data_IF_063926667039
#
_entry.id   IF_063926667039
#
_cell.length_a   1.000
_cell.length_b   1.000
_cell.length_c   1.000
_cell.angle_alpha   90.00
_cell.angle_beta   90.00
_cell.angle_gamma   90.00
#
_symmetry.space_group_name_H-M   'P 1'
#
loop_
_entity.id
_entity.type
_entity.pdbx_description
1 polymer ?
#
# COMPACT_ATOMS: atom_id res chain seq x y z
N UNK A 1 6.60 17.61 -24.39
CA UNK A 1 6.01 17.68 -22.94
C UNK A 1 6.89 16.56 -21.87
N UNK A 2 7.00 15.73 -22.49
CA UNK A 2 8.13 14.44 -21.41
C UNK A 2 9.23 14.94 -21.02
N UNK A 3 10.02 15.61 -22.34
CA UNK A 3 11.16 16.54 -22.27
C UNK A 3 11.48 17.52 -21.31
N UNK A 4 10.35 18.27 -21.20
CA UNK A 4 10.40 19.37 -20.20
C UNK A 4 9.67 18.83 -18.16
N UNK A 5 9.28 17.77 -18.59
CA UNK A 5 9.02 16.89 -17.22
C UNK A 5 10.25 16.62 -16.71
N UNK A 6 11.25 15.91 -17.43
CA UNK A 6 12.59 15.06 -16.95
C UNK A 6 13.81 16.41 -16.67
N UNK A 7 13.40 17.42 -17.25
CA UNK A 7 14.61 18.80 -16.67
C UNK A 7 14.14 19.21 -15.90
N UNK A 8 12.60 19.29 -15.73
CA UNK A 8 12.16 20.14 -14.37
C UNK A 8 12.33 18.87 -12.78
N UNK A 9 12.32 17.55 -13.06
CA UNK A 9 12.99 16.75 -12.04
C UNK A 9 13.24 15.34 -12.81
N UNK A 10 14.66 15.98 -12.57
CA UNK A 10 15.58 14.87 -12.85
C UNK A 10 15.27 13.14 -12.74
N UNK A 11 14.70 13.44 -11.15
CA UNK A 11 14.25 11.74 -10.85
C UNK A 11 13.14 10.93 -11.36
N UNK A 12 12.76 11.89 -12.14
CA UNK A 12 11.59 10.91 -13.29
C UNK A 12 12.72 10.38 -14.28
N UNK A 13 13.68 11.20 -14.81
CA UNK A 13 14.19 10.45 -16.00
C UNK A 13 15.71 9.22 -15.40
N UNK A 14 15.84 9.20 -14.18
CA UNK A 14 16.90 8.40 -13.47
C UNK A 14 16.05 7.15 -13.07
N UNK A 15 14.74 7.00 -12.85
CA UNK A 15 13.59 6.35 -12.61
C UNK A 15 13.15 5.27 -14.39
N UNK A 16 13.48 6.02 -15.04
CA UNK A 16 12.75 5.44 -16.67
C UNK A 16 14.18 5.08 -17.56
N UNK A 17 15.77 5.24 -17.09
CA UNK A 17 16.89 5.10 -17.64
C UNK A 17 17.21 3.76 -17.11
N UNK A 18 17.07 2.65 -18.17
CA UNK A 18 17.83 1.44 -17.93
C UNK A 18 18.92 1.23 -17.78
N UNK A 19 20.08 0.67 -17.38
CA UNK A 19 21.17 0.34 -16.87
C UNK A 19 22.12 0.63 -18.40
N UNK A 20 21.25 0.57 -19.45
CA UNK A 20 22.15 0.33 -20.48
C UNK A 20 22.18 1.76 -21.44
N UNK A 21 21.25 2.94 -20.21
CA UNK A 21 21.19 4.64 -21.02
C UNK A 21 19.93 4.39 -22.15
N UNK A 22 19.29 3.40 -21.96
CA UNK A 22 18.36 3.64 -23.06
C UNK A 22 16.80 3.99 -22.27
N UNK A 23 15.80 4.61 -22.71
CA UNK A 23 14.04 4.45 -21.86
C UNK A 23 13.63 3.87 -22.98
N UNK A 24 12.66 3.04 -22.59
CA UNK A 24 11.77 2.24 -23.20
C UNK A 24 10.26 2.15 -22.64
N UNK A 25 10.36 2.78 -21.64
CA UNK A 25 8.78 3.20 -21.19
C UNK A 25 8.53 4.36 -21.04
N UNK A 26 6.93 4.79 -21.25
CA UNK A 26 6.53 6.16 -20.71
C UNK A 26 6.27 6.02 -19.12
N UNK A 27 6.60 7.19 -18.61
CA UNK A 27 6.39 7.15 -16.70
C UNK A 27 5.34 7.72 -16.30
N UNK A 28 4.88 8.34 -15.03
CA UNK A 28 3.75 9.13 -14.41
C UNK A 28 4.61 9.59 -13.65
N UNK A 29 3.98 10.56 -13.36
CA UNK A 29 4.18 11.57 -11.58
C UNK A 29 2.33 12.20 -11.45
N UNK A 30 2.21 11.63 -10.02
CA UNK A 30 1.04 12.19 -9.42
C UNK A 30 1.34 12.28 -7.92
N UNK A 31 1.86 13.81 -7.46
CA UNK A 31 1.94 14.17 -6.22
C UNK A 31 0.42 14.47 -5.30
N UNK A 32 -0.03 14.27 -6.07
CA UNK A 32 -2.06 13.96 -4.93
C UNK A 32 -1.80 12.52 -4.72
N UNK A 33 -0.85 11.55 -4.34
CA UNK A 33 -1.37 10.45 -4.27
C UNK A 33 -0.67 10.31 -2.48
N UNK A 34 -1.30 9.99 -1.78
CA UNK A 34 -0.90 10.20 -0.59
C UNK A 34 0.72 9.00 0.40
N UNK A 35 1.17 9.87 0.84
CA UNK A 35 2.68 9.07 1.37
C UNK A 35 1.95 7.34 1.95
N UNK A 36 0.73 7.65 2.76
CA UNK A 36 0.43 6.38 3.52
C UNK A 36 -0.03 5.12 2.66
N UNK A 37 0.23 4.52 2.34
CA UNK A 37 -0.78 3.35 1.94
C UNK A 37 -2.02 3.02 2.77
N UNK A 38 -2.66 1.24 2.25
CA UNK A 38 -3.35 1.13 2.90
C UNK A 38 -3.37 1.68 5.11
N UNK A 39 -4.34 1.62 5.70
CA UNK A 39 -4.28 1.76 7.34
C UNK A 39 -5.04 1.06 7.59
N UNK A 40 -4.61 0.37 9.13
CA UNK A 40 -5.51 -0.06 10.07
C UNK A 40 -6.94 0.56 10.09
N UNK A 41 -8.25 0.24 10.12
CA UNK A 41 -9.09 0.93 10.71
C UNK A 41 -10.40 0.33 11.79
N UNK A 42 -10.66 0.58 12.86
CA UNK A 42 -11.47 -0.10 13.96
C UNK A 42 -13.08 0.52 13.68
N UNK A 43 -13.78 -0.59 13.79
CA UNK A 43 -15.69 -0.28 14.61
C UNK A 43 -15.32 0.55 15.38
N UNK A 44 -15.52 2.07 14.97
CA UNK A 44 -16.10 2.90 16.47
C UNK A 44 -16.92 2.30 16.99
N UNK A 45 -17.85 2.20 16.03
CA UNK A 45 -19.23 1.91 16.83
C UNK A 45 -19.38 0.66 17.63
N UNK A 46 -18.39 -0.20 17.47
CA UNK A 46 -18.40 -1.72 18.36
C UNK A 46 -17.64 -0.73 19.80
N UNK A 47 -16.66 -0.21 19.63
CA UNK A 47 -16.08 0.53 20.57
C UNK A 47 -17.32 1.58 21.50
N UNK A 48 -18.02 2.59 21.30
CA UNK A 48 -19.07 2.93 21.82
C UNK A 48 -20.38 1.64 21.92
N UNK A 49 -20.25 0.69 21.86
CA UNK A 49 -21.52 -0.73 22.43
C UNK A 49 -20.38 -1.10 23.58
N UNK A 50 -19.59 -1.37 23.67
CA UNK A 50 -18.88 -1.87 25.25
C UNK A 50 -18.18 -0.26 25.88
N UNK A 51 -18.58 0.70 25.55
CA UNK A 51 -17.89 1.60 26.01
C UNK A 51 -16.39 1.83 26.69
N UNK A 52 -15.29 1.22 25.19
CA UNK A 52 -14.09 1.56 25.24
C UNK A 52 -13.65 2.42 24.54
N UNK A 53 -12.41 2.55 24.82
CA UNK A 53 -11.41 3.46 24.19
C UNK A 53 -10.83 3.28 22.89
N UNK A 54 -10.76 4.22 21.81
CA UNK A 54 -9.59 3.94 21.02
C UNK A 54 -8.18 3.36 21.05
N UNK A 55 -7.69 2.25 21.09
CA UNK A 55 -6.35 1.98 21.34
C UNK A 55 -4.83 2.75 20.82
N UNK A 56 -4.39 2.91 21.96
CA UNK A 56 -3.02 4.06 21.16
C UNK A 56 -1.59 3.01 21.61
N UNK A 57 -1.94 1.83 21.82
CA UNK A 57 -0.62 0.80 21.72
C UNK A 57 -1.22 -0.55 21.32
N UNK A 58 -0.05 -1.02 21.14
CA UNK A 58 -0.16 -2.73 20.66
C UNK A 58 -1.21 -3.28 21.82
N UNK A 59 -0.51 -3.22 22.97
CA UNK A 59 -1.21 -4.05 24.18
C UNK A 59 -2.70 -3.35 24.40
N UNK A 60 -3.21 -2.13 23.98
CA UNK A 60 -4.49 -2.33 24.23
C UNK A 60 -4.97 -2.05 22.76
N UNK A 61 -4.83 -2.63 21.98
CA UNK A 61 -5.39 -3.24 20.50
C UNK A 61 -5.71 -4.66 21.08
N UNK A 62 -4.66 -5.16 21.44
CA UNK A 62 -5.08 -6.88 22.02
C UNK A 62 -5.95 -6.63 23.01
N UNK A 63 -5.90 -6.23 24.08
CA UNK A 63 -7.26 -5.53 25.24
C UNK A 63 -8.70 -5.78 24.03
N UNK A 64 -8.88 -4.73 23.51
CA UNK A 64 -9.42 -4.05 22.47
C UNK A 64 -10.52 -5.63 21.73
N UNK A 65 -9.42 -6.06 21.17
CA UNK A 65 -9.66 -7.31 20.11
C UNK A 65 -10.15 -8.33 21.31
N UNK A 66 -10.36 -8.82 22.15
CA UNK A 66 -10.74 -9.58 23.31
C UNK A 66 -11.80 -9.08 23.92
N UNK A 67 -12.66 -8.08 23.93
CA UNK A 67 -13.24 -6.94 24.18
C UNK A 67 -14.60 -7.69 23.20
N UNK A 68 -14.12 -7.44 21.87
CA UNK A 68 -14.93 -7.27 20.28
C UNK A 68 -15.12 -9.22 20.38
N UNK A 69 -14.54 -10.15 20.64
CA UNK A 69 -14.32 -11.33 20.76
C UNK A 69 -15.40 -12.00 21.55
N UNK A 70 -15.55 -11.63 22.91
CA UNK A 70 -15.71 -12.21 24.27
C UNK A 70 -17.17 -11.60 24.32
N UNK A 71 -17.69 -10.47 23.56
CA UNK A 71 -18.86 -9.87 23.64
C UNK A 71 -19.60 -9.50 22.14
N UNK A 72 -20.82 -9.21 22.50
CA UNK A 72 -21.90 -8.54 21.31
C UNK A 72 -21.48 -7.33 21.03
N UNK A 73 -20.57 -6.79 20.41
CA UNK A 73 -19.95 -5.66 19.92
C UNK A 73 -20.58 -5.09 18.76
N UNK A 74 -21.26 -6.17 18.05
CA UNK A 74 -22.23 -5.19 16.97
C UNK A 74 -23.82 -5.18 17.24
N UNK A 75 -23.84 -5.77 18.26
CA UNK A 75 -25.76 -5.60 19.36
C UNK A 75 -26.39 -6.18 18.35
N UNK A 76 -26.24 -7.29 18.04
CA UNK A 76 -27.39 -8.08 17.61
C UNK A 76 -27.46 -9.52 18.10
N UNK A 77 -27.33 -9.26 19.41
CA UNK A 77 -27.44 -10.48 20.25
C UNK A 77 -26.66 -11.69 19.86
N UNK A 78 -25.74 -12.03 19.29
CA UNK A 78 -24.85 -12.93 19.16
C UNK A 78 -23.43 -12.78 19.03
N UNK A 79 -22.79 -13.24 20.31
CA UNK A 79 -21.63 -13.46 20.54
C UNK A 79 -21.00 -13.60 19.71
N UNK A 80 -21.31 -14.75 18.66
CA UNK A 80 -20.36 -15.67 18.03
C UNK A 80 -19.82 -15.05 16.73
N UNK A 81 -20.29 -14.04 16.23
CA UNK A 81 -20.35 -13.94 14.47
C UNK A 81 -18.88 -12.49 14.34
N UNK A 82 -19.17 -12.32 15.69
CA UNK A 82 -17.65 -10.99 15.69
C UNK A 82 -16.43 -11.97 15.28
N UNK A 83 -15.73 -10.99 13.93
CA UNK A 83 -14.60 -11.25 13.70
C UNK A 83 -13.76 -10.10 14.42
N UNK A 84 -12.93 -10.23 15.35
CA UNK A 84 -11.84 -9.28 15.80
C UNK A 84 -10.62 -8.29 15.13
N UNK A 85 -9.92 -9.30 13.88
CA UNK A 85 -9.67 -9.26 13.35
C UNK A 85 -9.46 -9.53 12.07
N UNK A 86 -9.82 -9.17 10.97
CA UNK A 86 -10.10 -9.80 9.61
C UNK A 86 -9.66 -9.18 8.79
N UNK A 87 -8.97 -10.24 7.54
CA UNK A 87 -8.44 -9.55 6.48
C UNK A 87 -8.35 -8.35 5.49
N UNK A 88 -7.66 -7.59 5.48
CA UNK A 88 -7.83 -6.35 4.49
C UNK A 88 -7.09 -6.71 2.92
N UNK A 89 -6.81 -5.62 2.39
CA UNK A 89 -5.94 -5.65 1.26
C UNK A 89 -4.78 -5.84 0.80
N UNK A 90 -3.96 -6.18 1.88
CA UNK A 90 -2.84 -6.64 2.29
C UNK A 90 -2.59 -7.77 3.09
N UNK A 91 -1.14 -8.65 2.89
CA UNK A 91 -1.06 -9.66 3.65
C UNK A 91 -1.18 -9.33 5.11
N UNK A 92 -1.97 -10.34 5.26
CA UNK A 92 -2.40 -10.10 6.24
C UNK A 92 -1.23 -9.90 7.71
N UNK A 93 -0.30 -10.88 7.67
CA UNK A 93 0.81 -10.80 8.55
C UNK A 93 1.46 -9.57 8.70
N UNK A 94 1.55 -8.38 7.75
CA UNK A 94 2.19 -7.09 7.75
C UNK A 94 1.00 -6.22 8.69
N UNK A 95 -0.08 -6.38 7.98
CA UNK A 95 -1.39 -5.50 8.56
C UNK A 95 -1.12 -5.59 10.34
N UNK A 96 -1.50 -6.44 10.74
CA UNK A 96 -1.33 -7.02 12.16
C UNK A 96 0.19 -6.78 12.69
N UNK A 97 1.19 -6.98 12.19
CA UNK A 97 2.53 -6.33 12.90
C UNK A 97 3.15 -5.20 12.57
N UNK A 98 2.49 -4.29 12.21
CA UNK A 98 2.57 -3.17 12.08
C UNK A 98 3.68 -2.51 12.52
N UNK A 99 2.67 -2.82 14.82
CA UNK A 99 3.09 -1.71 15.38
C UNK A 99 4.86 -2.21 15.92
N UNK A 100 5.16 -3.58 15.31
CA UNK A 100 6.61 -3.91 15.90
C UNK A 100 7.47 -3.39 14.66
N UNK A 101 7.73 -2.13 14.36
CA UNK A 101 8.25 -1.79 13.60
C UNK A 101 8.88 -2.12 12.16
N UNK A 102 7.43 -2.72 11.94
CA UNK A 102 7.17 -3.30 10.20
C UNK A 102 7.46 -2.63 9.01
N UNK A 103 8.68 -2.29 8.58
CA UNK A 103 8.75 -0.91 7.53
C UNK A 103 8.45 -1.32 6.14
N UNK A 104 7.35 -2.49 5.86
CA UNK A 104 6.88 -2.68 4.52
C UNK A 104 5.91 -1.12 3.95
N UNK A 105 6.81 -0.86 2.82
CA UNK A 105 5.94 0.17 2.05
C UNK A 105 4.92 -1.07 1.32
N UNK A 106 3.90 -0.39 0.99
CA UNK A 106 2.38 -1.22 -0.39
C UNK A 106 3.04 -1.64 -1.13
N UNK A 107 2.83 -3.09 -2.03
CA UNK A 107 3.24 -2.93 -3.30
C UNK A 107 5.13 -3.07 -3.46
N UNK A 108 5.50 -3.42 -2.78
CA UNK A 108 7.29 -3.61 -2.80
C UNK A 108 7.11 -4.99 -3.27
N UNK A 109 7.09 -5.00 -4.54
CA UNK A 109 7.62 -6.48 -5.00
C UNK A 109 8.17 -7.66 -4.04
N UNK A 110 9.54 -7.19 -3.44
CA UNK A 110 10.50 -8.03 -2.87
C UNK A 110 10.42 -7.64 -1.79
N UNK A 111 9.43 -6.92 -0.68
CA UNK A 111 9.23 -6.84 0.25
C UNK A 111 10.70 -6.08 0.90
N UNK A 112 11.04 -4.79 0.29
CA UNK A 112 12.19 -4.29 0.87
C UNK A 112 11.91 -3.17 1.51
N UNK A 113 13.20 -2.89 2.70
CA UNK A 113 12.90 -1.70 3.40
C UNK A 113 14.41 -0.89 3.25
N UNK A 114 14.30 0.40 4.10
CA UNK A 114 15.81 0.55 3.80
C UNK A 114 16.12 1.28 5.21
N UNK A 115 17.22 0.93 5.62
CA UNK A 115 17.62 0.80 7.07
C UNK A 115 19.02 1.14 7.43
N UNK A 116 19.53 2.52 8.22
CA UNK A 116 20.71 2.96 8.12
C UNK A 116 21.61 3.06 6.82
N UNK A 117 20.45 3.73 5.68
CA UNK A 117 20.71 3.93 4.54
C UNK A 117 21.31 2.38 3.56
N UNK A 118 21.04 1.14 4.11
CA UNK A 118 20.94 0.13 3.61
C UNK A 118 19.61 -0.90 3.18
N UNK A 119 19.58 -0.91 2.14
CA UNK A 119 18.53 -2.45 1.54
C UNK A 119 18.73 -3.45 2.49
N UNK A 120 17.16 -4.01 3.29
CA UNK A 120 17.24 -4.83 4.30
C UNK A 120 15.79 -5.63 3.75
N UNK A 121 15.55 -6.91 3.99
CA UNK A 121 14.81 -7.79 3.61
C UNK A 121 13.88 -7.89 5.01
N UNK A 122 12.39 -7.85 4.61
CA UNK A 122 11.81 -7.23 5.95
C UNK A 122 11.57 -8.96 6.91
N UNK A 123 11.71 -9.93 6.40
CA UNK A 123 11.34 -11.07 6.32
C UNK A 123 12.24 -11.67 7.53
N UNK A 124 13.78 -11.12 7.63
CA UNK A 124 14.40 -11.83 8.33
C UNK A 124 15.09 -10.53 9.43
N UNK A 125 14.20 -9.57 9.59
CA UNK A 125 14.36 -8.72 10.53
C UNK A 125 13.88 -8.96 11.72
N UNK A 126 14.45 -8.61 13.31
CA UNK A 126 14.07 -9.36 14.54
C UNK A 126 12.81 -8.68 14.83
N UNK A 127 11.75 -7.54 14.20
CA UNK A 127 10.77 -6.89 14.43
C UNK A 127 10.08 -7.50 13.62
N UNK A 128 10.04 -8.46 12.64
CA UNK A 128 9.33 -9.64 12.00
C UNK A 128 9.12 -10.77 12.32
N UNK A 129 10.11 -11.33 13.31
CA UNK A 129 10.24 -12.22 14.73
C UNK A 129 9.30 -12.23 15.33
N UNK A 130 9.70 -11.01 16.18
CA UNK A 130 8.48 -10.65 17.38
C UNK A 130 7.27 -10.18 17.02
N UNK A 131 6.64 -9.63 15.70
CA UNK A 131 5.57 -9.80 15.49
C UNK A 131 4.68 -10.81 15.34
N UNK A 132 5.40 -11.74 14.42
CA UNK A 132 4.82 -13.24 13.73
C UNK A 132 4.75 -14.24 15.39
N UNK A 133 5.44 -13.74 16.56
CA UNK A 133 5.35 -14.90 17.93
C UNK A 133 4.24 -13.49 18.50
N UNK A 134 4.18 -12.80 18.92
CA UNK A 134 2.68 -12.02 18.95
C UNK A 134 1.40 -11.95 18.16
N UNK A 135 1.65 -12.12 16.81
CA UNK A 135 0.36 -12.61 16.04
C UNK A 135 -0.02 -14.13 16.31
N UNK A 136 0.66 -15.02 16.69
CA UNK A 136 0.50 -16.45 17.05
C UNK A 136 -0.26 -16.31 18.14
N UNK A 137 0.06 -15.72 19.39
CA UNK A 137 -0.63 -15.41 20.18
C UNK A 137 -2.14 -15.16 20.15
N UNK A 138 -2.55 -14.17 19.45
CA UNK A 138 -3.75 -13.27 19.15
C UNK A 138 -4.77 -14.56 18.51
N UNK A 139 -3.66 -15.24 17.75
CA UNK A 139 -4.30 -16.45 17.02
C UNK A 139 -4.83 -17.62 17.39
N UNK A 140 -4.16 -17.63 18.32
CA UNK A 140 -4.63 -18.38 19.14
C UNK A 140 -5.62 -18.63 20.63
N UNK A 141 -5.73 -17.37 20.80
CA UNK A 141 -6.81 -16.68 21.24
C UNK A 141 -8.06 -16.54 20.48
N UNK A 142 -7.84 -16.41 19.38
CA UNK A 142 -8.94 -16.42 18.41
C UNK A 142 -9.64 -15.01 17.90
N UNK A 143 -8.43 -13.83 18.24
CA UNK A 143 -8.47 -12.41 17.94
C UNK A 143 -8.53 -12.24 16.46
N UNK A 144 -7.95 -13.22 15.84
CA UNK A 144 -7.63 -13.03 14.26
C UNK A 144 -8.73 -14.29 13.42
N UNK A 145 -8.90 -13.39 12.74
CA UNK A 145 -10.11 -14.91 12.13
C UNK A 145 -9.28 -15.92 11.38
N UNK A 146 -9.90 -17.32 11.78
CA UNK A 146 -9.16 -18.42 11.62
C UNK A 146 -9.00 -18.77 10.27
N UNK A 147 -9.79 -17.75 9.01
CA UNK A 147 -9.54 -18.09 7.53
C UNK A 147 -8.69 -17.48 7.03
N UNK A 148 -7.89 -16.32 7.88
CA UNK A 148 -7.04 -15.33 7.47
C UNK A 148 -6.19 -15.92 6.21
N UNK A 149 -5.41 -16.93 6.39
CA UNK A 149 -4.57 -17.47 5.84
C UNK A 149 -5.24 -18.22 4.28
N UNK A 150 -6.44 -18.56 4.50
CA UNK A 150 -7.00 -19.54 3.64
C UNK A 150 -8.33 -18.83 2.76
N UNK A 151 -8.54 -17.91 3.29
CA UNK A 151 -10.05 -17.13 2.15
C UNK A 151 -9.36 -16.07 1.32
N UNK A 152 -10.17 -16.46 0.00
CA UNK A 152 -9.50 -15.53 -0.84
C UNK A 152 -10.33 -13.36 -1.03
N UNK A 153 -9.73 -12.97 -1.92
CA UNK A 153 -10.37 -11.63 -1.60
C UNK A 153 -11.87 -11.60 -1.65
N UNK A 154 -12.67 -12.11 -2.46
CA UNK A 154 -13.92 -12.37 -2.12
C UNK A 154 -14.64 -12.49 -1.19
N UNK A 155 -14.33 -13.41 -0.41
CA UNK A 155 -14.34 -13.86 0.88
C UNK A 155 -14.50 -12.79 2.19
N UNK A 156 -13.13 -12.31 2.12
CA UNK A 156 -12.63 -11.26 3.06
C UNK A 156 -13.38 -10.32 2.34
N UNK A 157 -13.69 -9.72 1.93
CA UNK A 157 -14.71 -8.35 0.80
C UNK A 157 -16.07 -8.81 1.46
N UNK A 158 -16.78 -10.16 1.39
CA UNK A 158 -18.06 -10.51 1.96
C UNK A 158 -18.07 -10.45 3.05
N UNK A 159 -16.87 -10.91 3.78
CA UNK A 159 -16.96 -10.53 5.66
C UNK A 159 -17.37 -8.86 5.73
N UNK A 160 -16.05 -8.11 5.31
CA UNK A 160 -16.30 -6.74 5.81
C UNK A 160 -17.61 -5.77 4.99
N UNK A 161 -17.84 -5.89 3.92
CA UNK A 161 -18.84 -5.25 3.65
C UNK A 161 -20.32 -6.42 3.48
N UNK A 162 -20.80 -7.17 4.56
CA UNK A 162 -22.14 -7.90 4.90
C UNK A 162 -23.39 -6.90 4.85
N UNK A 163 -24.29 -7.33 3.87
CA UNK A 163 -25.42 -6.29 4.03
C UNK A 163 -26.58 -5.95 5.19
N UNK A 164 -25.98 -7.03 6.67
CA UNK A 164 -26.57 -7.31 7.59
C UNK A 164 -25.96 -5.94 8.67
N UNK A 165 -25.20 -6.52 9.33
CA UNK A 165 -24.86 -5.76 10.90
C UNK A 165 -23.09 -5.75 10.46
N UNK A 166 -22.24 -5.38 10.57
CA UNK A 166 -20.64 -5.03 10.51
C UNK A 166 -20.44 -6.52 11.16
N UNK A 167 -19.60 -7.12 10.78
CA UNK A 167 -18.92 -8.38 11.32
C UNK A 167 -17.62 -8.03 11.83
N UNK A 168 -16.82 -7.02 11.12
CA UNK A 168 -14.92 -6.91 11.65
C UNK A 168 -14.85 -6.27 12.09
N UNK A 169 -14.39 -6.62 13.12
CA UNK A 169 -13.96 -5.24 14.15
C UNK A 169 -12.72 -4.38 13.49
N UNK A 170 -11.46 -5.00 13.44
CA UNK A 170 -10.53 -4.04 12.80
C UNK A 170 -10.07 -4.63 11.47
N UNK A 171 -9.28 -4.33 10.00
CA UNK A 171 -8.91 -4.33 9.02
C UNK A 171 -8.23 -3.09 8.51
N UNK A 172 -7.36 -3.55 7.60
CA UNK A 172 -6.81 -2.60 6.35
C UNK A 172 -6.80 -2.33 5.53
N UNK A 173 -7.20 -0.90 4.52
CA UNK A 173 -7.76 -0.67 3.97
C UNK A 173 -7.49 0.97 3.27
N UNK A 174 -7.63 1.20 2.06
CA UNK A 174 -7.68 2.36 1.54
C UNK A 174 -8.78 3.90 2.20
N UNK A 175 -9.22 3.53 2.44
CA UNK A 175 -10.43 4.57 3.00
C UNK A 175 -11.54 3.11 3.95
N UNK A 176 -12.12 4.14 4.57
CA UNK A 176 -13.54 3.20 5.26
C UNK A 176 -14.39 2.82 3.73
N UNK A 177 -15.00 3.85 3.26
CA UNK A 177 -16.00 3.58 2.04
C UNK A 177 -15.47 2.49 1.16
N UNK A 178 -14.02 2.51 1.02
CA UNK A 178 -13.60 1.36 -0.18
C UNK A 178 -13.25 -0.04 0.49
N UNK A 179 -13.29 0.21 1.99
CA UNK A 179 -12.74 -1.24 2.42
C UNK A 179 -14.12 -1.64 3.28
N UNK A 180 -14.94 -0.87 3.68
CA UNK A 180 -16.54 -2.08 4.24
C UNK A 180 -17.83 -0.88 3.74
N UNK A 181 -17.91 -0.65 2.47
CA UNK A 181 -19.01 -0.19 1.71
C UNK A 181 -20.19 0.17 2.86
N UNK A 182 -21.57 -0.16 3.08
CA UNK A 182 -22.40 0.36 3.74
C UNK A 182 -22.38 0.74 5.46
N UNK A 183 -20.88 -0.20 5.98
CA UNK A 183 -20.68 0.06 7.20
C UNK A 183 -19.93 1.32 7.25
N UNK A 184 -19.47 1.77 6.19
CA UNK A 184 -18.14 2.84 6.44
C UNK A 184 -18.04 4.22 7.75
N UNK A 185 -18.88 4.02 8.18
CA UNK A 185 -19.64 5.37 9.29
C UNK A 185 -19.68 4.88 10.20
N UNK A 186 -19.34 3.62 10.57
CA UNK A 186 -19.28 3.12 11.86
C UNK A 186 -17.33 2.53 11.85
N UNK A 187 -16.56 3.04 11.16
CA UNK A 187 -15.40 2.60 11.22
C UNK A 187 -14.41 3.98 11.27
N UNK A 188 -13.89 4.45 11.78
CA UNK A 188 -12.70 5.20 11.99
C UNK A 188 -11.15 4.93 11.33
N UNK A 189 -10.01 5.73 11.20
CA UNK A 189 -9.11 5.23 10.83
C UNK A 189 -8.16 4.88 12.59
N UNK A 190 -7.89 4.13 12.40
CA UNK A 190 -7.27 3.35 13.71
C UNK A 190 -5.60 4.42 13.42
N UNK A 191 -5.50 5.39 14.41
CA UNK A 191 -4.10 5.76 15.10
C UNK A 191 -3.10 4.81 15.12
N UNK A 192 -1.71 5.83 14.73
CA UNK A 192 -0.50 5.09 14.34
C UNK A 192 -0.22 4.40 15.93
N UNK A 193 -0.12 3.07 15.98
CA UNK A 193 -0.35 2.29 17.27
C UNK A 193 1.06 2.52 18.10
N UNK A 194 1.97 3.00 18.95
CA UNK A 194 2.66 2.84 19.78
C UNK A 194 3.02 1.45 19.99
N UNK A 195 4.40 0.83 19.07
CA UNK A 195 5.12 -0.54 19.33
C UNK A 195 5.63 -0.70 20.59
N UNK A 196 5.93 -2.27 20.57
CA UNK A 196 6.91 -2.43 22.18
C UNK A 196 7.90 -1.46 22.14
N UNK A 197 8.95 -0.68 21.17
CA UNK A 197 9.63 -0.12 21.15
C UNK A 197 9.63 1.30 21.60
N UNK A 198 7.98 1.59 21.56
CA UNK A 198 7.66 3.02 22.30
C UNK A 198 7.07 3.72 20.95
N UNK A 199 7.68 3.87 19.97
CA UNK A 199 7.33 4.41 18.20
C UNK A 199 6.23 4.04 18.08
N UNK A 200 5.99 4.93 16.86
CA UNK A 200 4.73 4.93 15.92
C UNK A 200 4.99 4.48 14.64
N UNK A 201 4.59 3.50 13.87
CA UNK A 201 4.91 3.33 12.12
C UNK A 201 3.57 3.19 11.31
N UNK A 202 3.64 3.68 10.50
CA UNK A 202 3.05 2.97 9.29
C UNK A 202 3.44 2.84 8.11
N UNK A 203 2.51 2.50 7.20
CA UNK A 203 2.84 1.57 5.69
C UNK A 203 2.99 2.90 4.74
N UNK A 204 4.19 3.13 4.21
CA UNK A 204 4.67 3.74 3.74
C UNK A 204 5.45 3.45 2.41
N UNK A 205 4.63 3.99 1.11
CA UNK A 205 5.50 3.89 -0.48
C UNK A 205 5.20 5.33 -1.16
N UNK A 206 5.95 6.32 -0.65
CA UNK A 206 5.33 7.37 -1.50
C UNK A 206 6.00 7.21 -3.34
N UNK A 207 7.18 6.58 -3.56
CA UNK A 207 7.34 6.52 -4.77
C UNK A 207 6.69 5.30 -5.71
N UNK A 208 6.09 4.31 -4.91
CA UNK A 208 5.09 3.48 -5.79
C UNK A 208 3.99 4.31 -5.98
N UNK A 209 3.33 4.84 -5.35
CA UNK A 209 1.86 5.67 -5.48
C UNK A 209 2.56 7.09 -6.43
N UNK A 210 3.09 7.68 -6.26
CA UNK A 210 3.65 9.05 -6.96
C UNK A 210 4.46 9.07 -8.17
N UNK A 211 4.96 7.86 -8.24
CA UNK A 211 5.63 7.46 -10.10
C UNK A 211 5.44 6.30 -9.96
N UNK A 212 5.30 5.76 -11.30
CA UNK A 212 5.08 4.67 -12.01
C UNK A 212 6.30 4.87 -13.32
N UNK A 213 7.04 3.61 -13.70
CA UNK A 213 7.88 4.13 -14.85
C UNK A 213 7.23 3.26 -16.06
N UNK A 214 6.22 1.99 -15.74
CA UNK A 214 6.29 1.23 -17.15
C UNK A 214 4.83 1.40 -17.55
N UNK A 215 4.55 2.73 -17.80
CA UNK A 215 2.78 3.35 -17.56
C UNK A 215 2.70 3.25 -19.68
N UNK A 216 3.12 2.78 -20.02
CA UNK A 216 3.44 2.41 -22.23
C UNK A 216 4.91 1.96 -22.39
N UNK A 217 5.11 1.37 -23.33
CA UNK A 217 6.00 0.34 -24.12
C UNK A 217 5.67 0.55 -25.19
N UNK A 218 6.35 0.89 -26.01
CA UNK A 218 6.17 0.51 -27.98
C UNK A 218 7.30 -0.36 -28.25
N UNK A 219 6.63 -1.37 -28.57
CA UNK A 219 7.19 -2.18 -28.79
C UNK A 219 8.03 -2.39 -30.64
N UNK A 220 8.90 -3.30 -30.55
CA UNK A 220 9.86 -2.83 -32.32
C UNK A 220 8.41 -3.58 -33.40
N UNK A 221 7.53 -3.72 -32.86
CA UNK A 221 6.48 -4.17 -33.96
C UNK A 221 5.81 -2.94 -34.69
N UNK A 222 5.98 -1.91 -33.56
CA UNK A 222 5.30 -0.70 -34.11
C UNK A 222 5.78 0.13 -35.48
N UNK A 223 4.76 0.28 -36.60
CA UNK A 223 5.48 0.92 -37.72
C UNK A 223 6.15 2.23 -38.07
N UNK A 224 5.55 2.76 -36.80
CA UNK A 224 5.10 4.31 -36.66
C UNK A 224 5.84 4.88 -35.21
N UNK A 225 6.73 4.38 -34.63
CA UNK A 225 7.04 4.63 -32.97
C UNK A 225 7.36 5.97 -32.92
N UNK A 226 7.69 7.20 -33.81
CA UNK A 226 8.07 8.28 -33.48
C UNK A 226 6.36 8.99 -33.52
N UNK A 227 5.81 8.53 -34.46
CA UNK A 227 4.10 9.13 -34.44
C UNK A 227 3.48 8.92 -33.59
N UNK A 228 3.84 7.90 -32.76
CA UNK A 228 3.11 6.97 -31.37
C UNK A 228 3.06 7.94 -30.69
N UNK A 229 4.86 8.23 -30.09
CA UNK A 229 5.36 8.84 -29.44
C UNK A 229 4.50 10.24 -29.41
N UNK A 230 5.02 10.76 -30.25
CA UNK A 230 4.29 12.36 -30.24
C UNK A 230 2.89 12.24 -30.13
N UNK A 231 2.27 11.28 -30.02
CA UNK A 231 0.64 11.31 -30.19
C UNK A 231 0.64 11.37 -28.33
N UNK A 232 1.46 10.36 -27.60
CA UNK A 232 1.54 9.98 -26.32
C UNK A 232 2.10 11.04 -25.50
N UNK A 233 3.19 12.00 -26.11
CA UNK A 233 3.17 13.12 -25.76
C UNK A 233 2.34 14.54 -25.07
N UNK A 234 1.14 13.91 -25.47
CA UNK A 234 0.31 15.22 -25.46
C UNK A 234 -0.14 14.53 -23.72
N UNK A 235 -0.16 13.50 -23.57
CA UNK A 235 -0.78 13.09 -22.40
C UNK A 235 0.03 13.63 -21.32
N UNK A 236 1.12 14.28 -21.61
CA UNK A 236 1.71 15.16 -20.44
C UNK A 236 1.59 16.84 -20.22
N UNK A 237 0.43 16.93 -21.37
CA UNK A 237 -0.03 18.05 -20.66
C UNK A 237 -0.96 18.58 -19.60
N UNK A 238 -1.14 19.50 -18.85
CA UNK A 238 -1.52 19.95 -17.39
C UNK A 238 -2.88 19.05 -17.63
N UNK A 239 -3.52 19.66 -18.59
CA UNK A 239 -5.14 19.42 -19.29
C UNK A 239 -5.24 17.84 -19.08
N UNK A 240 -4.89 17.24 -20.03
CA UNK A 240 -4.59 15.70 -20.06
C UNK A 240 -4.04 14.90 -19.08
N UNK A 241 -2.74 15.43 -18.39
CA UNK A 241 -3.15 14.96 -16.93
C UNK A 241 -3.77 14.43 -16.16
N UNK A 242 -4.68 16.00 -15.86
CA UNK A 242 -5.68 15.77 -14.77
C UNK A 242 -6.50 15.46 -15.06
N UNK A 243 -7.34 15.36 -16.64
CA UNK A 243 -8.58 14.75 -16.86
C UNK A 243 -8.09 13.23 -17.05
N UNK A 244 -6.82 12.83 -17.46
CA UNK A 244 -6.46 11.67 -17.16
C UNK A 244 -6.70 10.75 -15.53
N UNK A 245 -6.38 11.38 -14.67
CA UNK A 245 -6.32 11.26 -13.32
C UNK A 245 -7.90 11.21 -12.98
N UNK A 246 -8.34 12.42 -13.03
CA UNK A 246 -9.72 12.50 -11.94
C UNK A 246 -10.86 12.70 -12.70
N UNK A 247 -10.68 12.55 -14.33
CA UNK A 247 -11.59 12.38 -15.54
C UNK A 247 -12.01 13.60 -16.27
N UNK A 248 -12.91 13.38 -17.28
CA UNK A 248 -13.08 14.54 -18.44
C UNK A 248 -13.55 15.69 -17.91
N UNK A 249 -13.27 16.36 -18.12
CA UNK A 249 -13.99 18.23 -18.61
C UNK A 249 -15.23 17.92 -18.49
N UNK A 250 -16.19 18.52 -17.69
CA UNK A 250 -17.94 18.99 -17.88
C UNK A 250 -18.35 16.67 -17.38
N UNK A 251 -17.61 16.34 -17.10
CA UNK A 251 -17.67 14.94 -16.48
C UNK A 251 -17.35 14.82 -15.16
N UNK A 252 -16.14 14.66 -15.09
CA UNK A 252 -15.98 14.17 -13.47
C UNK A 252 -15.05 15.32 -12.90
N UNK A 253 -14.48 16.33 -13.84
CA UNK A 253 -13.67 17.33 -13.50
C UNK A 253 -14.42 18.97 -14.18
N UNK A 254 -14.08 19.91 -13.70
CA UNK A 254 -14.33 21.21 -14.51
C UNK A 254 -12.77 22.24 -14.21
N UNK A 255 -12.47 22.64 -15.55
CA UNK A 255 -11.33 24.07 -15.64
C UNK A 255 -12.10 25.17 -15.59
N UNK A 256 -11.88 26.12 -14.74
CA UNK A 256 -12.17 27.65 -14.04
C UNK A 256 -10.92 28.46 -14.18
N UNK A 257 -10.70 28.83 -15.40
CA UNK A 257 -9.15 30.13 -15.37
C UNK A 257 -7.95 28.93 -15.38
N UNK A 258 -7.38 29.16 -14.14
CA UNK A 258 -6.24 28.00 -14.29
C UNK A 258 -6.25 26.92 -12.97
N UNK A 259 -7.65 27.36 -12.61
CA UNK A 259 -8.06 25.83 -11.54
C UNK A 259 -8.75 24.72 -12.27
N UNK A 260 -8.55 23.86 -11.42
CA UNK A 260 -9.30 22.71 -11.87
C UNK A 260 -10.27 22.35 -10.46
N UNK A 261 -11.32 22.00 -10.78
CA UNK A 261 -12.09 21.07 -9.77
C UNK A 261 -12.63 19.71 -9.95
N UNK A 262 -12.39 19.27 -8.88
CA UNK A 262 -12.98 17.92 -8.76
C UNK A 262 -14.20 17.84 -8.64
N UNK A 263 -15.56 17.62 -9.36
CA UNK A 263 -16.67 16.96 -9.39
C UNK A 263 -17.41 15.93 -8.47
N UNK A 264 -18.14 16.31 -7.85
CA UNK A 264 -19.42 15.32 -7.17
C UNK A 264 -19.47 14.06 -7.69
N UNK A 265 -19.22 12.80 -7.19
CA UNK A 265 -19.88 11.89 -8.21
C UNK A 265 -21.25 11.79 -8.24
N UNK A 266 -21.87 10.92 -9.27
CA UNK A 266 -23.37 10.95 -9.63
C UNK A 266 -23.76 9.71 -9.65
N UNK A 267 -25.04 9.74 -9.82
CA UNK A 267 -25.61 8.54 -10.18
C UNK A 267 -26.32 7.19 -8.66
N UNK A 268 -25.70 8.06 -7.62
CA UNK A 268 -25.37 7.62 -6.17
C UNK A 268 -24.19 6.55 -5.86
N UNK A 269 -23.01 6.77 -7.03
CA UNK A 269 -21.77 5.85 -6.91
C UNK A 269 -21.19 7.14 -5.79
N UNK A 270 -20.07 6.05 -5.03
CA UNK A 270 -19.00 6.43 -4.47
C UNK A 270 -18.04 7.63 -4.91
N UNK A 271 -17.02 8.42 -4.38
CA UNK A 271 -16.34 9.05 -5.04
C UNK A 271 -15.40 8.08 -5.59
N UNK A 272 -14.61 7.05 -5.35
CA UNK A 272 -13.78 6.43 -5.49
C UNK A 272 -14.30 5.55 -6.93
N UNK A 273 -15.76 5.10 -6.95
CA UNK A 273 -16.34 4.16 -7.63
C UNK A 273 -16.07 5.37 -9.01
N UNK A 274 -17.15 6.48 -9.24
CA UNK A 274 -16.94 7.21 -9.93
C UNK A 274 -15.91 7.72 -10.50
N UNK A 275 -14.79 7.95 -9.78
CA UNK A 275 -13.65 8.24 -10.33
C UNK A 275 -12.92 7.20 -11.49
N UNK A 276 -12.81 5.46 -10.84
CA UNK A 276 -12.55 4.91 -11.96
C UNK A 276 -13.32 4.31 -12.87
N UNK A 277 -14.71 4.69 -12.77
CA UNK A 277 -15.10 4.86 -14.14
C UNK A 277 -14.92 5.45 -15.02
N UNK A 278 -14.77 6.65 -14.76
CA UNK A 278 -14.16 8.32 -15.61
C UNK A 278 -13.41 8.87 -16.19
N UNK A 279 -12.24 7.42 -15.42
CA UNK A 279 -10.85 8.30 -15.29
C UNK A 279 -9.64 6.88 -15.36
N UNK A 280 -8.78 6.93 -16.10
CA UNK A 280 -7.65 6.09 -15.62
C UNK A 280 -6.66 5.97 -14.63
N UNK A 281 -7.20 6.70 -13.44
CA UNK A 281 -6.75 6.78 -12.31
C UNK A 281 -5.16 6.92 -12.39
N UNK A 282 -5.21 5.35 -11.69
CA UNK A 282 -3.00 5.55 -11.99
C UNK A 282 -3.03 4.78 -12.97
N UNK A 283 -3.31 4.88 -14.04
CA UNK A 283 -2.82 3.85 -15.22
C UNK A 283 -2.93 4.96 -16.44
N UNK A 284 -1.62 4.79 -17.08
CA UNK A 284 -0.70 5.72 -18.09
C UNK A 284 -0.32 6.66 -17.88
N UNK A 285 0.52 7.13 -18.91
CA UNK A 285 1.09 8.20 -18.93
C UNK A 285 1.04 9.58 -18.20
N UNK A 286 1.42 10.20 -17.24
CA UNK A 286 0.57 11.69 -17.10
C UNK A 286 2.06 12.09 -16.13
N UNK A 287 1.64 13.52 -16.23
CA UNK A 287 2.51 14.25 -15.43
C UNK A 287 2.18 15.63 -14.62
N UNK A 288 1.63 15.66 -13.53
CA UNK A 288 1.01 16.14 -12.43
C UNK A 288 2.34 17.12 -11.56
N UNK A 289 2.63 18.31 -12.02
CA UNK A 289 3.73 19.03 -11.50
C UNK A 289 3.00 19.53 -9.87
N UNK A 290 3.76 19.92 -8.57
CA UNK A 290 3.06 20.02 -7.79
C UNK A 290 2.76 21.44 -8.10
N UNK A 291 2.59 22.47 -8.95
CA UNK A 291 2.33 23.51 -9.01
C UNK A 291 0.93 23.04 -9.85
N UNK A 292 0.34 22.40 -10.58
CA UNK A 292 -0.99 22.24 -10.97
C UNK A 292 -1.93 21.34 -9.82
N UNK A 293 -0.98 20.47 -9.28
CA UNK A 293 -1.58 19.69 -7.93
C UNK A 293 -2.25 20.86 -7.19
N UNK A 294 -1.38 21.69 -6.74
CA UNK A 294 -1.87 23.04 -5.65
C UNK A 294 -3.63 23.86 -6.21
N UNK A 295 -3.26 23.64 -7.82
CA UNK A 295 -4.50 24.37 -8.52
C UNK A 295 -5.80 23.32 -8.33
N UNK A 296 -5.41 22.61 -7.47
CA UNK A 296 -7.14 21.32 -7.70
C UNK A 296 -7.86 21.57 -6.38
N UNK A 297 -9.27 21.50 -7.22
CA UNK A 297 -9.68 21.96 -5.95
C UNK A 297 -10.68 20.44 -5.87
N UNK A 298 -10.83 19.95 -4.23
CA UNK A 298 -11.18 18.59 -4.45
C UNK A 298 -11.77 18.33 -2.83
N UNK A 299 -13.03 17.90 -2.63
CA UNK A 299 -13.34 17.52 -1.39
C UNK A 299 -13.11 16.53 -0.41
N UNK A 300 -12.79 16.93 0.72
CA UNK A 300 -11.66 16.33 1.46
C UNK A 300 -12.71 15.22 2.59
N UNK A 301 -13.90 15.47 1.94
CA UNK A 301 -15.02 14.51 3.30
C UNK A 301 -14.94 13.06 2.53
N UNK A 302 -14.52 13.18 1.00
CA UNK A 302 -15.07 11.28 0.67
C UNK A 302 -13.56 10.98 -0.20
N UNK A 303 -13.48 9.98 -1.12
CA UNK A 303 -12.52 9.52 -2.02
C UNK A 303 -11.14 9.98 -1.67
N UNK A 304 -10.58 10.48 -2.41
CA UNK A 304 -8.95 11.09 -2.51
C UNK A 304 -8.86 12.10 -1.69
N UNK A 305 -9.62 12.72 -1.66
CA UNK A 305 -9.66 13.96 -0.70
C UNK A 305 -9.51 13.12 1.05
N UNK A 306 -10.42 12.82 1.08
CA UNK A 306 -10.53 12.11 2.53
C UNK A 306 -9.20 11.19 2.68
N UNK A 307 -8.69 10.57 1.76
CA UNK A 307 -7.52 9.72 2.06
C UNK A 307 -6.59 10.85 2.36
N UNK A 308 -6.17 11.81 1.50
CA UNK A 308 -5.00 13.09 1.75
C UNK A 308 -5.49 13.88 3.06
N UNK A 309 -6.71 14.30 3.77
CA UNK A 309 -6.49 13.89 5.28
C UNK A 309 -6.29 13.41 5.63
N UNK A 310 -6.71 12.31 5.66
CA UNK A 310 -5.92 11.08 7.34
C UNK A 310 -4.40 11.37 6.49
N UNK A 311 -4.03 11.44 5.58
CA UNK A 311 -1.81 10.87 5.18
C UNK A 311 -1.67 12.23 5.72
N UNK A 312 -2.30 13.61 5.86
CA UNK A 312 -1.51 14.42 6.88
C UNK A 312 -1.29 13.98 8.10
N UNK A 313 -2.12 13.49 9.03
CA UNK A 313 -1.77 13.03 10.44
C UNK A 313 -0.82 11.84 10.54
N UNK A 314 -0.72 10.81 9.55
CA UNK A 314 -0.04 9.63 9.46
C UNK A 314 1.36 9.82 9.05
N UNK A 315 1.49 10.89 8.00
CA UNK A 315 3.01 10.49 7.21
C UNK A 315 4.14 11.03 7.90
N UNK A 316 4.25 11.54 9.31
CA UNK A 316 5.12 11.90 9.88
C UNK A 316 5.65 10.43 11.07
N UNK A 317 4.43 9.34 10.77
CA UNK A 317 4.97 8.26 11.09
C UNK A 317 5.79 7.58 10.10
N UNK A 318 5.83 7.67 8.95
CA UNK A 318 6.36 7.18 7.44
C UNK A 318 7.98 6.76 7.90
N UNK A 319 8.12 5.43 7.82
CA UNK A 319 9.55 5.69 7.47
C UNK A 319 10.21 5.45 6.09
N UNK A 320 11.33 5.72 5.59
CA UNK A 320 12.04 5.62 3.95
C UNK A 320 11.97 4.17 3.81
N UNK A 321 10.97 4.27 2.25
CA UNK A 321 10.69 3.36 1.74
C UNK A 321 11.97 2.54 0.81
N UNK A 322 12.13 1.57 0.29
CA UNK A 322 13.01 1.23 -0.48
C UNK A 322 12.51 1.49 -2.19
N UNK A 323 13.23 2.28 -2.83
CA UNK A 323 12.78 2.93 -3.98
C UNK A 323 12.42 2.21 -4.82
N UNK A 324 12.00 2.62 -5.97
CA UNK A 324 11.31 2.08 -7.41
C UNK A 324 13.55 1.85 -8.28
N UNK A 325 13.84 0.82 -7.75
CA UNK A 325 15.23 0.59 -8.27
C UNK A 325 15.40 0.06 -9.88
N UNK A 326 16.00 -0.08 -10.72
CA UNK A 326 15.53 -0.42 -12.02
C UNK A 326 17.16 -1.55 -12.38
N UNK A 327 16.73 -2.89 -12.32
CA UNK A 327 17.73 -4.03 -12.80
C UNK A 327 18.01 -4.07 -14.05
N UNK A 328 19.61 -4.79 -14.22
CA UNK A 328 19.79 -5.13 -15.57
C UNK A 328 18.65 -6.14 -15.82
N UNK A 329 18.70 -7.38 -17.20
CA UNK A 329 18.00 -8.34 -17.60
C UNK A 329 18.86 -9.14 -17.08
N UNK A 330 19.91 -9.46 -16.53
CA UNK A 330 20.78 -10.63 -15.94
C UNK A 330 19.84 -10.38 -14.15
N UNK A 331 20.38 -9.36 -13.90
CA UNK A 331 19.45 -9.17 -12.71
C UNK A 331 17.93 -9.53 -12.30
N UNK A 332 17.47 -8.97 -13.55
CA UNK A 332 16.08 -9.50 -13.50
C UNK A 332 15.56 -11.49 -13.20
N UNK A 333 16.61 -11.47 -14.47
CA UNK A 333 16.83 -13.44 -14.45
C UNK A 333 17.28 -14.19 -13.54
N UNK A 334 17.67 -13.38 -12.62
CA UNK A 334 18.79 -14.15 -11.32
C UNK A 334 17.30 -13.78 -9.98
N UNK A 335 16.82 -12.59 -9.93
CA UNK A 335 16.15 -12.41 -8.96
C UNK A 335 14.59 -13.20 -9.32
N UNK A 336 13.99 -12.90 -10.30
CA UNK A 336 12.88 -14.30 -10.68
C UNK A 336 12.91 -15.57 -10.40
N UNK A 337 14.60 -16.46 -10.51
CA UNK A 337 14.49 -17.72 -10.01
C UNK A 337 14.39 -17.68 -8.89
N UNK A 338 15.40 -16.85 -7.91
CA UNK A 338 15.63 -16.92 -6.05
C UNK A 338 14.02 -16.35 -5.77
N UNK A 339 13.89 -15.16 -6.16
CA UNK A 339 12.55 -14.89 -5.50
C UNK A 339 11.36 -15.35 -5.76
N UNK A 340 10.82 -16.55 -6.35
CA UNK A 340 9.90 -17.38 -6.43
C UNK A 340 10.04 -18.34 -5.39
N UNK A 341 11.42 -18.51 -5.25
CA UNK A 341 11.37 -20.25 -4.36
C UNK A 341 11.44 -19.28 -3.13
N UNK A 342 11.92 -17.92 -2.76
CA UNK A 342 12.21 -17.20 -1.36
C UNK A 342 10.65 -17.19 -0.84
N UNK A 343 9.62 -16.35 -1.55
CA UNK A 343 8.50 -16.14 -1.19
C UNK A 343 7.52 -16.96 -1.21
N UNK A 344 7.46 -18.08 -1.88
CA UNK A 344 6.86 -19.18 -1.52
C UNK A 344 7.14 -19.98 -0.39
N UNK A 345 8.54 -19.81 0.26
CA UNK A 345 8.86 -20.89 1.90
C UNK A 345 8.31 -19.61 2.82
N UNK A 346 8.23 -18.35 2.44
CA UNK A 346 8.59 -17.29 3.69
C UNK A 346 6.90 -17.32 4.31
N UNK A 347 5.83 -17.33 2.97
CA UNK A 347 4.31 -17.63 3.45
C UNK A 347 4.62 -18.85 3.89
N UNK A 348 4.36 -19.90 3.53
CA UNK A 348 4.40 -20.84 3.63
C UNK A 348 4.38 -21.22 5.61
N UNK A 349 6.08 -20.26 5.86
CA UNK A 349 6.44 -20.36 7.26
C UNK A 349 5.70 -19.48 8.38
N UNK A 350 5.35 -18.02 7.88
CA UNK A 350 4.49 -17.16 8.23
C UNK A 350 3.04 -17.79 8.15
N UNK A 351 2.51 -18.39 7.86
CA UNK A 351 0.99 -19.04 8.17
C UNK A 351 1.34 -20.16 9.39
N UNK A 352 2.50 -20.92 9.08
CA UNK A 352 2.79 -22.16 10.33
C UNK A 352 3.08 -21.64 11.26
N UNK A 353 3.58 -20.58 11.55
CA UNK A 353 4.04 -19.86 12.68
C UNK A 353 2.85 -18.96 13.10
N UNK A 354 1.86 -18.62 12.78
CA UNK A 354 1.05 -17.92 13.00
C UNK A 354 -0.22 -18.89 13.63
N UNK A 355 -0.41 -19.80 13.01
CA UNK A 355 -1.13 -21.04 13.43
C UNK A 355 -0.26 -21.72 14.42
N UNK A 356 0.52 -22.32 14.05
CA UNK A 356 1.15 -23.67 15.04
C UNK A 356 2.11 -22.86 16.00
N UNK A 357 2.66 -21.75 15.85
CA UNK A 357 3.57 -21.41 16.58
C UNK A 357 4.80 -21.97 15.97
N UNK A 358 6.36 -21.82 16.72
CA UNK A 358 7.23 -22.20 16.72
C UNK A 358 8.18 -21.23 16.37
N UNK A 359 8.48 -19.76 16.09
CA UNK A 359 9.29 -19.21 15.12
C UNK A 359 10.50 -18.79 16.33
N UNK A 360 10.17 -19.14 17.85
CA UNK A 360 11.51 -18.93 18.16
C UNK A 360 12.21 -19.66 17.81
N UNK A 361 12.34 -21.03 18.01
CA UNK A 361 12.79 -22.39 17.69
C UNK A 361 13.61 -22.60 16.49
N UNK A 362 12.58 -21.93 15.54
CA UNK A 362 13.42 -22.19 14.13
C UNK A 362 14.16 -21.19 13.47
N UNK A 363 13.76 -19.43 14.02
CA UNK A 363 14.70 -18.71 13.78
C UNK A 363 15.80 -18.99 12.39
N UNK A 364 16.74 -19.45 13.39
CA UNK A 364 17.81 -19.49 13.16
C UNK A 364 18.17 -20.35 11.68
N UNK A 365 17.22 -22.26 12.35
CA UNK A 365 17.40 -22.60 10.70
C UNK A 365 16.27 -21.38 10.04
N UNK A 366 15.20 -20.96 9.65
CA UNK A 366 14.90 -20.48 8.95
C UNK A 366 15.72 -19.55 7.62
N UNK A 367 16.41 -18.62 8.58
CA UNK A 367 17.27 -17.97 7.91
C UNK A 367 18.85 -18.12 6.96
N UNK A 368 18.84 -19.76 7.74
CA UNK A 368 20.15 -20.88 7.52
C UNK A 368 19.08 -21.31 6.10
N UNK A 369 18.38 -21.62 5.80
CA UNK A 369 17.46 -22.29 4.53
C UNK A 369 16.98 -21.33 3.73
N UNK A 370 16.60 -19.99 3.87
CA UNK A 370 16.88 -18.78 2.52
C UNK A 370 18.40 -18.74 1.87
N UNK A 371 19.24 -18.74 2.97
CA UNK A 371 21.09 -18.26 2.35
C UNK A 371 21.08 -19.36 1.37
N UNK A 372 20.37 -20.98 1.97
CA UNK A 372 20.93 -21.60 0.87
C UNK A 372 19.93 -21.52 -0.19
N UNK A 373 18.36 -20.92 -0.09
CA UNK A 373 17.87 -20.74 -1.49
C UNK A 373 18.63 -19.53 -2.08
N UNK A 374 19.81 -18.47 -1.89
CA UNK A 374 20.04 -17.42 -2.20
C UNK A 374 19.71 -16.38 -1.55
N UNK A 375 19.28 -16.34 -0.53
CA UNK A 375 19.17 -14.42 0.00
C UNK A 375 20.53 -13.67 -0.21
N UNK A 376 21.03 -14.36 -0.07
CA UNK A 376 22.65 -13.40 -0.14
C UNK A 376 22.93 -13.02 -1.30
N UNK A 377 22.53 -13.56 -2.60
CA UNK A 377 22.87 -13.14 -4.20
C UNK A 377 21.66 -12.09 -4.12
N UNK A 378 20.30 -12.57 -3.89
CA UNK A 378 19.50 -11.72 -3.99
C UNK A 378 19.46 -10.64 -3.22
N UNK A 379 20.27 -10.44 -1.84
CA UNK A 379 20.67 -9.21 -1.12
C UNK A 379 21.57 -8.38 -1.78
N UNK A 380 22.64 -8.71 -2.78
CA UNK A 380 23.07 -8.56 -3.29
C UNK A 380 23.06 -7.42 -4.62
N UNK A 381 21.96 -7.79 -5.19
CA UNK A 381 21.59 -7.73 -6.56
C UNK A 381 20.64 -6.16 -5.95
N UNK A 382 20.12 -6.71 -4.70
CA UNK A 382 19.16 -4.97 -4.13
C UNK A 382 20.55 -4.00 -3.57
N UNK A 383 21.51 -4.41 -3.28
CA UNK A 383 22.31 -3.46 -2.56
C UNK A 383 22.61 -2.45 -4.33
N UNK A 384 23.08 -3.53 -5.16
CA UNK A 384 23.67 -3.06 -6.29
C UNK A 384 22.93 -1.96 -6.79
N UNK A 385 21.65 -2.38 -7.06
CA UNK A 385 20.86 -1.90 -8.01
C UNK A 385 20.20 -0.59 -6.98
N UNK A 386 20.47 -0.23 -5.54
CA UNK A 386 20.23 0.45 -5.37
C UNK A 386 21.28 1.42 -4.71
N UNK A 387 22.45 0.89 -4.99
CA UNK A 387 23.38 1.99 -5.28
C UNK A 387 23.43 3.10 -6.48
N UNK A 388 23.22 2.48 -7.99
CA UNK A 388 23.16 2.69 -8.62
C UNK A 388 21.90 3.52 -8.51
N UNK A 389 20.89 3.70 -8.15
CA UNK A 389 19.48 4.96 -7.59
C UNK A 389 20.41 5.63 -6.95
N UNK A 390 21.02 5.77 -5.91
CA UNK A 390 21.29 6.60 -4.87
C UNK A 390 22.50 7.38 -5.90
N UNK A 391 23.23 7.31 -6.50
CA UNK A 391 24.17 8.02 -7.19
C UNK A 391 23.21 9.16 -8.62
N UNK A 392 22.26 7.99 -9.21
CA UNK A 392 21.42 9.25 -10.18
C UNK A 392 20.73 10.50 -9.58
N UNK A 393 20.00 10.03 -8.39
CA UNK A 393 19.12 10.83 -7.82
C UNK A 393 19.69 12.08 -7.15
N UNK A 394 21.35 12.00 -6.97
CA UNK A 394 22.38 12.90 -6.69
C UNK A 394 22.70 13.91 -7.62
N UNK A 395 22.64 13.55 -8.73
CA UNK A 395 23.67 14.23 -10.11
C UNK A 395 22.30 14.72 -10.83
#
# INVERSE_FOLDING_TARGET
NLTKAMEKEPKIKAMITSPDGHIYSLPKKLPMRPTVANQLFINKKWLDNLGLKVPETYDDLVKVLQEFKDKDANGNGDTSDEIPFGAGNFDPTFSYILPFNNRLGADNTYEMSVKDGKPVYLRTEESYKQGIAAMHESYKKGLIDPEIFTEDTSMSVAKRMDKGVSRVGVSSGWTADATFGLHSSEYIALPALKGMDGKQYVFSDPDHYNYGRNEILITNKSKNPAKLLKWLDKLYTDEASIQNFYGSFGIATEKNGDKFKVLPPKDGKSADEYAWINSLRDFGPKYVSDDINSRVEIDQTQGDGLKLKMDQDLKQFALPAYPNVIYSQEELNKLSSIYVSIESYVKQQASKWVVEGGIEKEWDSYKETLKNMGLDEFMKIQQEAYNRYQKEVKE
#
